data_IF_003699502661
#
_entry.id   IF_003699502661
#
_cell.length_a   1.000
_cell.length_b   1.000
_cell.length_c   1.000
_cell.angle_alpha   90.00
_cell.angle_beta   90.00
_cell.angle_gamma   90.00
#
_symmetry.space_group_name_H-M   'P 1'
#
loop_
_entity.id
_entity.type
_entity.pdbx_description
1 polymer ?
#
# COMPACT_ATOMS: atom_id res chain seq x y z
N UNK A 1 -8.70 -56.19 -0.26
CA UNK A 1 -9.62 -55.07 -0.43
C UNK A 1 -10.02 -54.60 0.45
N UNK A 2 -10.44 -54.30 0.98
CA UNK A 2 -11.16 -53.74 2.31
C UNK A 2 -10.06 -52.70 2.26
N UNK A 3 -8.90 -52.96 2.85
CA UNK A 3 -7.86 -52.11 3.43
C UNK A 3 -7.27 -51.24 2.32
N UNK A 4 -7.45 -51.84 0.83
CA UNK A 4 -6.93 -50.67 0.19
C UNK A 4 -8.14 -49.02 -0.53
N UNK A 5 -9.22 -49.76 -0.15
CA UNK A 5 -10.42 -48.80 0.06
C UNK A 5 -10.14 -47.84 0.81
N UNK A 6 -9.42 -48.13 2.21
CA UNK A 6 -9.46 -46.80 3.33
C UNK A 6 -8.27 -46.42 3.46
N UNK A 7 -7.45 -46.80 2.63
CA UNK A 7 -6.21 -45.84 1.55
C UNK A 7 -6.48 -45.36 0.49
N UNK A 8 -7.16 -45.20 -0.35
CA UNK A 8 -7.50 -44.42 -1.10
C UNK A 8 -8.51 -43.39 -0.54
N UNK A 9 -9.01 -43.62 0.34
CA UNK A 9 -10.26 -42.27 0.87
C UNK A 9 -9.69 -41.61 1.74
N UNK A 10 -8.87 -41.91 2.77
CA UNK A 10 -7.80 -41.07 3.48
C UNK A 10 -6.46 -40.05 2.45
N UNK A 11 -5.88 -40.58 1.57
CA UNK A 11 -5.50 -39.83 0.46
C UNK A 11 -6.09 -38.42 -0.19
N UNK A 12 -7.88 -38.97 -0.31
CA UNK A 12 -8.54 -38.21 -1.07
C UNK A 12 -8.63 -36.95 0.24
N UNK A 13 -8.88 -37.14 1.13
CA UNK A 13 -9.00 -36.03 2.22
C UNK A 13 -8.28 -35.04 2.81
N UNK A 14 -6.58 -35.58 2.67
CA UNK A 14 -5.62 -35.02 2.69
C UNK A 14 -5.45 -34.07 1.69
N UNK A 15 -5.86 -34.45 0.39
CA UNK A 15 -5.95 -33.68 -1.17
C UNK A 15 -7.05 -32.71 -0.62
N UNK A 16 -7.88 -32.17 0.28
CA UNK A 16 -9.12 -31.23 0.34
C UNK A 16 -8.39 -30.07 1.50
N UNK A 17 -7.05 -30.13 2.12
CA UNK A 17 -6.98 -29.84 3.11
C UNK A 17 -5.61 -28.02 2.74
N UNK A 18 -5.58 -28.61 1.74
CA UNK A 18 -4.27 -27.10 1.43
C UNK A 18 -5.22 -25.83 1.59
N UNK A 19 -4.92 -25.41 2.56
CA UNK A 19 -5.13 -24.27 2.83
C UNK A 19 -4.45 -23.24 1.69
N UNK A 20 -4.79 -22.23 1.22
CA UNK A 20 -3.93 -20.91 0.34
C UNK A 20 -3.80 -20.27 1.74
N UNK A 21 -2.07 -20.22 1.94
CA UNK A 21 -2.15 -18.93 2.94
C UNK A 21 -1.70 -18.06 2.14
N UNK A 22 -2.53 -17.04 1.61
CA UNK A 22 -2.04 -15.90 1.45
C UNK A 22 -1.59 -14.85 2.51
N UNK A 23 -0.52 -14.70 2.94
CA UNK A 23 0.06 -14.41 3.63
C UNK A 23 0.39 -12.67 2.98
N UNK A 24 0.31 -12.74 1.63
CA UNK A 24 0.40 -11.04 1.06
C UNK A 24 -0.82 -10.64 0.81
N UNK A 25 -1.07 -9.52 0.64
CA UNK A 25 -2.24 -8.11 0.51
C UNK A 25 -2.17 -8.74 -1.52
N UNK A 26 -3.42 -9.01 -1.74
CA UNK A 26 -3.38 -9.04 -2.94
C UNK A 26 -3.96 -7.98 -4.13
N UNK A 27 -4.21 -6.91 -2.94
CA UNK A 27 -5.05 -5.23 -3.47
C UNK A 27 -3.36 -4.76 -4.63
N UNK A 28 -4.05 -4.09 -6.02
CA UNK A 28 -3.19 -3.67 -6.49
C UNK A 28 -3.78 -2.13 -6.89
N UNK A 29 -2.74 -1.17 -7.00
CA UNK A 29 -3.22 -0.03 -7.33
C UNK A 29 -2.81 0.80 -8.58
N UNK A 30 -3.26 1.79 -8.78
CA UNK A 30 -3.35 2.46 -10.02
C UNK A 30 -1.85 3.38 -10.33
N UNK A 31 -1.18 3.20 -10.58
CA UNK A 31 -0.14 3.86 -11.19
C UNK A 31 0.38 4.95 -12.39
N UNK A 32 0.00 6.23 -12.15
CA UNK A 32 0.03 7.31 -13.36
C UNK A 32 0.68 6.85 -14.12
N UNK A 33 1.22 7.47 -15.38
CA UNK A 33 2.03 7.73 -16.49
C UNK A 33 1.83 9.07 -17.08
N UNK A 34 2.91 9.78 -16.69
CA UNK A 34 2.84 11.12 -16.80
C UNK A 34 3.71 11.17 -18.32
N UNK A 35 2.67 12.50 -19.00
CA UNK A 35 3.22 12.63 -20.28
C UNK A 35 5.47 13.06 -20.17
N UNK A 36 6.08 12.56 -21.36
CA UNK A 36 7.39 13.17 -20.75
C UNK A 36 7.36 14.92 -20.59
N UNK A 37 6.40 15.63 -21.28
CA UNK A 37 6.68 17.17 -20.83
C UNK A 37 6.16 18.10 -19.86
N UNK A 38 5.45 16.86 -19.11
CA UNK A 38 5.12 16.75 -17.68
C UNK A 38 5.40 16.13 -16.49
N UNK A 39 6.95 15.89 -16.60
CA UNK A 39 7.58 15.13 -15.21
C UNK A 39 7.63 15.90 -14.46
N UNK A 40 6.63 15.20 -13.14
CA UNK A 40 6.64 16.18 -11.89
C UNK A 40 8.11 16.55 -11.02
N UNK A 41 8.00 17.43 -10.64
CA UNK A 41 9.19 18.48 -9.88
C UNK A 41 9.31 18.11 -8.51
N UNK A 42 10.42 17.83 -7.87
CA UNK A 42 10.70 16.84 -6.44
C UNK A 42 11.41 18.68 -5.87
N UNK A 43 10.00 19.24 -5.14
CA UNK A 43 10.05 20.44 -4.67
C UNK A 43 8.91 20.67 -3.51
N UNK A 44 8.05 19.92 -3.38
CA UNK A 44 6.80 19.46 -2.48
C UNK A 44 5.74 20.45 -3.09
N UNK A 45 5.40 21.20 -4.27
CA UNK A 45 4.63 21.59 -4.58
C UNK A 45 3.93 20.29 -5.36
N UNK A 46 2.83 20.20 -5.48
CA UNK A 46 1.85 19.41 -5.96
C UNK A 46 1.10 19.74 -7.22
N UNK A 47 1.08 20.87 -7.98
CA UNK A 47 0.45 21.39 -8.64
C UNK A 47 0.66 20.41 -9.98
N UNK A 48 1.92 19.86 -10.42
CA UNK A 48 2.26 18.74 -11.55
C UNK A 48 1.12 17.72 -11.39
N UNK A 49 0.54 16.90 -10.28
CA UNK A 49 -0.39 15.90 -10.34
C UNK A 49 -1.57 16.37 -10.28
N UNK A 50 -2.23 17.70 -10.47
CA UNK A 50 -3.77 18.25 -10.75
C UNK A 50 -4.22 17.14 -12.08
N UNK A 51 -3.46 16.53 -12.98
CA UNK A 51 -3.45 16.44 -14.45
C UNK A 51 -4.07 14.34 -13.80
N UNK A 52 -3.73 14.05 -12.01
CA UNK A 52 -3.89 12.63 -12.04
C UNK A 52 -5.42 12.56 -11.59
N UNK A 53 -6.04 11.55 -12.21
CA UNK A 53 -7.73 11.46 -11.67
C UNK A 53 -7.58 11.10 -10.14
N UNK A 54 -8.71 10.99 -9.56
CA UNK A 54 -8.80 11.10 -7.72
C UNK A 54 -8.47 9.51 -7.81
N UNK A 55 -9.20 8.80 -8.66
CA UNK A 55 -9.30 7.11 -8.47
C UNK A 55 -7.91 6.44 -8.61
N UNK A 56 -6.94 6.86 -8.91
CA UNK A 56 -5.66 6.48 -8.57
C UNK A 56 -4.63 7.27 -7.14
N UNK A 57 -5.87 8.06 -6.34
CA UNK A 57 -5.15 8.33 -4.79
C UNK A 57 -5.69 7.49 -4.24
N UNK A 58 -4.40 6.45 -3.20
CA UNK A 58 -4.66 5.79 -2.05
C UNK A 58 -4.82 6.49 -1.17
N UNK A 59 -6.01 6.26 -0.39
CA UNK A 59 -6.36 6.95 0.67
C UNK A 59 -6.64 5.99 2.24
N UNK A 60 -6.98 7.03 3.22
CA UNK A 60 -7.46 6.18 4.16
C UNK A 60 -8.00 5.11 4.60
N UNK A 61 -9.15 5.00 3.59
CA UNK A 61 -10.04 4.28 3.24
C UNK A 61 -9.25 2.83 2.66
N UNK A 62 -8.11 3.00 2.69
CA UNK A 62 -7.20 1.77 1.73
C UNK A 62 -6.40 1.42 2.91
N UNK A 63 -6.13 2.09 3.97
CA UNK A 63 -5.07 1.62 4.70
C UNK A 63 -5.18 1.28 6.18
N UNK A 64 -4.83 0.92 6.94
CA UNK A 64 -4.91 0.36 7.93
C UNK A 64 -3.70 0.44 9.54
N UNK A 65 -4.06 0.50 10.70
CA UNK A 65 -3.32 0.85 11.81
C UNK A 65 -2.77 -0.95 12.04
N UNK A 66 -1.45 -1.26 11.91
CA UNK A 66 -0.70 -2.20 11.91
C UNK A 66 -0.81 -2.91 13.62
N UNK A 67 -0.08 -1.54 14.26
CA UNK A 67 0.02 -1.68 15.89
C UNK A 67 -1.55 -2.01 16.61
N UNK A 68 -2.05 -2.09 16.21
CA UNK A 68 -4.31 -2.04 16.41
C UNK A 68 -3.96 -1.27 17.63
N UNK A 69 -3.81 -0.45 18.03
CA UNK A 69 -3.86 0.63 19.04
C UNK A 69 -4.91 1.08 19.20
N UNK A 70 -5.15 1.60 17.90
CA UNK A 70 -6.88 2.85 17.88
C UNK A 70 -7.93 1.29 17.50
N UNK A 71 -9.25 1.72 18.04
CA UNK A 71 -10.19 0.85 17.48
C UNK A 71 -10.51 1.34 16.02
N UNK A 72 -10.30 2.33 15.48
CA UNK A 72 -11.06 2.77 14.15
C UNK A 72 -9.97 3.98 13.44
N UNK A 73 -9.95 3.61 12.73
CA UNK A 73 -9.39 5.24 11.38
C UNK A 73 -9.77 6.35 11.91
N UNK A 74 -9.08 7.37 12.28
CA UNK A 74 -9.63 8.83 12.82
C UNK A 74 -8.98 9.46 11.92
N UNK A 75 -9.76 10.33 11.01
CA UNK A 75 -9.16 11.06 10.21
C UNK A 75 -8.78 12.70 10.69
N UNK A 76 -9.11 13.08 11.70
CA UNK A 76 -8.80 14.21 12.45
C UNK A 76 -7.91 13.88 13.38
N UNK A 77 -7.20 13.02 13.65
CA UNK A 77 -5.85 12.61 14.07
C UNK A 77 -4.81 12.43 12.96
N UNK A 78 -4.61 10.95 12.07
CA UNK A 78 -3.79 11.09 10.73
C UNK A 78 -4.85 10.98 9.39
N UNK A 79 -4.37 11.73 8.32
CA UNK A 79 -4.65 11.81 7.10
C UNK A 79 -4.18 12.07 6.32
N UNK A 80 -3.67 10.77 5.12
CA UNK A 80 -3.04 10.48 3.77
C UNK A 80 -3.46 10.20 2.71
N UNK A 81 -2.83 10.85 1.78
CA UNK A 81 -3.01 10.47 0.30
C UNK A 81 -1.97 10.28 -0.50
N UNK A 82 -1.83 9.21 -0.98
CA UNK A 82 -0.61 8.62 -2.22
C UNK A 82 -1.14 8.82 -3.33
N UNK A 83 -0.41 8.91 -4.16
CA UNK A 83 -0.10 9.11 -5.44
C UNK A 83 0.87 8.58 -6.15
N UNK A 84 1.18 7.47 -7.17
CA UNK A 84 2.53 6.92 -7.63
C UNK A 84 2.48 7.27 -9.07
N UNK A 85 3.37 7.89 -9.68
CA UNK A 85 3.74 8.27 -11.33
C UNK A 85 4.72 7.79 -11.64
N UNK A 86 5.05 7.71 -12.68
CA UNK A 86 6.12 7.01 -13.67
C UNK A 86 6.06 7.77 -15.22
N UNK A 87 7.16 7.84 -16.01
CA UNK A 87 7.37 8.55 -16.97
C UNK A 87 7.76 7.06 -18.16
N UNK A 88 7.01 7.22 -18.79
CA UNK A 88 8.35 6.44 -20.33
C UNK A 88 9.43 6.94 -20.20
N UNK A 89 9.92 6.26 -20.50
CA UNK A 89 11.50 5.72 -21.24
C UNK A 89 12.87 6.18 -20.10
N UNK A 90 12.03 6.75 -18.48
CA UNK A 90 12.75 7.05 -16.86
C UNK A 90 12.70 5.59 -16.31
N UNK A 91 14.26 5.95 -15.93
CA UNK A 91 13.94 4.37 -14.82
C UNK A 91 13.64 5.41 -13.45
N UNK A 92 12.29 6.15 -12.89
CA UNK A 92 11.90 6.58 -11.88
C UNK A 92 10.68 6.54 -11.87
N UNK A 93 9.91 5.62 -10.25
CA UNK A 93 9.29 6.39 -9.91
C UNK A 93 8.91 7.54 -9.10
N UNK A 94 8.03 8.01 -9.12
CA UNK A 94 7.12 9.47 -8.33
C UNK A 94 6.20 9.15 -7.33
N UNK A 95 6.37 9.90 -6.28
CA UNK A 95 5.87 9.23 -4.82
C UNK A 95 5.07 10.66 -4.73
N UNK A 96 4.09 11.46 -4.62
CA UNK A 96 3.64 12.30 -3.47
C UNK A 96 2.60 11.99 -2.90
N UNK A 97 2.88 12.26 -1.43
CA UNK A 97 2.41 12.03 -0.33
C UNK A 97 1.94 12.93 0.69
N UNK A 98 0.89 13.14 0.56
CA UNK A 98 -0.23 14.43 1.25
C UNK A 98 -0.89 13.94 2.72
N UNK A 99 0.25 14.32 3.64
CA UNK A 99 -0.11 13.62 5.02
C UNK A 99 -0.45 15.08 5.91
N UNK A 100 -1.75 14.73 6.61
CA UNK A 100 -1.66 16.16 7.95
C UNK A 100 -1.70 14.80 9.01
N UNK A 101 -0.90 15.16 10.12
CA UNK A 101 -0.73 14.38 11.41
C UNK A 101 -1.33 15.87 12.62
N UNK A 102 -2.35 15.71 13.64
CA UNK A 102 -2.56 16.83 14.59
C UNK A 102 -1.12 16.72 15.36
N UNK A 103 -0.17 16.18 15.28
CA UNK A 103 1.18 16.11 15.84
C UNK A 103 2.45 15.39 14.91
N UNK A 104 3.51 16.34 15.21
CA UNK A 104 4.66 15.96 14.26
C UNK A 104 5.86 16.03 15.21
N UNK A 105 6.69 14.54 15.17
CA UNK A 105 7.63 14.53 15.80
C UNK A 105 9.05 14.25 15.49
N UNK A 106 9.64 15.39 14.90
CA UNK A 106 10.81 15.86 14.52
C UNK A 106 11.96 16.27 15.61
N UNK A 107 11.72 16.41 16.95
CA UNK A 107 12.81 16.88 17.77
C UNK A 107 13.83 16.57 18.08
N UNK A 108 13.80 14.62 17.99
CA UNK A 108 15.12 14.08 18.48
C UNK A 108 15.18 13.15 17.14
N UNK A 109 16.56 13.26 17.03
CA UNK A 109 17.06 12.37 16.06
C UNK A 109 17.05 11.09 16.84
N UNK A 110 15.87 10.23 15.52
CA UNK A 110 15.51 8.54 16.43
C UNK A 110 14.45 7.55 15.35
N UNK A 111 14.21 6.42 15.65
CA UNK A 111 13.45 5.93 14.46
C UNK A 111 11.98 6.33 15.18
N UNK A 112 11.71 7.16 16.22
CA UNK A 112 10.50 7.16 17.17
C UNK A 112 9.70 8.37 16.02
N UNK A 113 10.43 8.89 14.94
CA UNK A 113 9.86 10.08 14.17
C UNK A 113 8.76 10.01 13.34
N UNK A 114 8.27 10.83 13.02
CA UNK A 114 7.36 10.56 12.21
C UNK A 114 8.13 10.27 10.32
N UNK A 115 7.63 9.29 10.04
CA UNK A 115 8.07 8.58 9.00
C UNK A 115 7.42 8.24 8.09
N UNK A 116 7.57 8.47 6.06
CA UNK A 116 7.13 7.55 5.46
C UNK A 116 7.80 6.79 4.86
N UNK A 117 7.43 5.40 4.59
CA UNK A 117 8.53 4.18 4.07
C UNK A 117 8.31 3.83 2.85
N UNK A 118 9.37 3.95 2.27
CA UNK A 118 9.11 3.06 0.54
C UNK A 118 9.86 1.66 0.78
N UNK A 119 9.10 0.62 0.70
CA UNK A 119 9.88 -1.24 0.53
C UNK A 119 9.48 -1.43 -1.05
N UNK A 120 10.57 -1.20 -1.72
CA UNK A 120 10.88 -1.80 -2.64
C UNK A 120 11.80 -3.32 -2.71
#
# INVERSE_FOLDING_TARGET
MRSLFYCTLSLILLGILTNDTIAQDQRSYKIFQFPPDKIPCIDGNNGDWDIVPADYVIGMDQLWDDTKKHPSVDTTNLNLNVKVGWVDGLNRLYFLVEAYDDFWDFEEPGLHNDTYELVV
#
